data_IF_765962795384
#
_entry.id   IF_765962795384
#
_cell.length_a   1.000
_cell.length_b   1.000
_cell.length_c   1.000
_cell.angle_alpha   90.00
_cell.angle_beta   90.00
_cell.angle_gamma   90.00
#
_symmetry.space_group_name_H-M   'P 1'
#
loop_
_entity.id
_entity.type
_entity.pdbx_description
1 polymer ?
#
# COMPACT_ATOMS: atom_id res chain seq x y z
N UNK A 1 15.19 15.03 -13.55
CA UNK A 1 13.59 14.14 -12.99
C UNK A 1 13.64 14.19 -11.83
N UNK A 2 13.32 14.05 -10.96
CA UNK A 2 13.23 13.15 -9.39
C UNK A 2 12.69 11.80 -9.29
N UNK A 3 12.90 10.92 -8.96
CA UNK A 3 12.47 9.34 -9.44
C UNK A 3 11.89 9.18 -8.02
N UNK A 4 11.80 9.79 -6.99
CA UNK A 4 11.27 9.87 -5.71
C UNK A 4 10.07 10.72 -5.62
N UNK A 5 9.74 11.90 -6.17
CA UNK A 5 9.00 12.97 -6.02
C UNK A 5 8.93 13.21 -7.45
N UNK A 6 7.54 12.98 -8.15
CA UNK A 6 7.03 13.12 -9.44
C UNK A 6 5.91 14.00 -9.34
N UNK A 7 5.15 13.80 -8.43
CA UNK A 7 3.93 14.87 -8.57
C UNK A 7 3.98 16.26 -8.07
N UNK A 8 3.14 17.18 -8.74
CA UNK A 8 3.73 18.57 -8.42
C UNK A 8 2.11 18.73 -7.14
N UNK A 9 2.99 19.84 -6.56
CA UNK A 9 2.14 20.00 -4.83
C UNK A 9 1.47 21.14 -5.47
N UNK A 10 0.33 21.04 -5.50
CA UNK A 10 -0.69 22.46 -5.22
C UNK A 10 -1.08 23.00 -4.09
N UNK A 11 -1.51 24.17 -4.10
CA UNK A 11 -2.17 24.78 -2.57
C UNK A 11 -3.60 24.66 -3.01
N UNK A 12 -4.09 24.67 -2.20
CA UNK A 12 -5.50 25.31 -1.94
C UNK A 12 -6.58 25.74 -4.01
N UNK A 13 -5.81 27.02 -4.20
CA UNK A 13 -6.57 27.36 -5.29
C UNK A 13 -5.85 26.90 -6.87
N UNK A 14 -5.24 25.66 -6.58
CA UNK A 14 -4.56 24.79 -7.89
C UNK A 14 -3.10 25.45 -8.33
N UNK A 15 -2.36 26.12 -7.84
CA UNK A 15 -1.39 26.73 -8.19
C UNK A 15 -0.12 26.28 -7.68
N UNK A 16 0.49 25.99 -8.30
CA UNK A 16 2.16 24.99 -8.42
C UNK A 16 2.26 25.72 -7.47
N UNK A 17 3.28 24.45 -6.10
CA UNK A 17 4.00 24.47 -4.86
C UNK A 17 5.81 24.43 -5.32
N UNK A 18 6.45 24.96 -4.96
CA UNK A 18 7.91 24.23 -4.90
C UNK A 18 8.50 23.15 -4.56
N UNK A 19 9.05 22.32 -5.26
CA UNK A 19 9.16 20.86 -3.86
C UNK A 19 10.03 21.28 -2.83
N UNK A 20 8.90 21.08 -1.78
CA UNK A 20 9.60 20.66 -0.25
C UNK A 20 10.18 19.69 0.17
N UNK A 21 11.21 18.71 0.19
CA UNK A 21 12.06 17.80 1.17
C UNK A 21 11.56 17.01 2.32
N UNK A 22 10.41 17.96 2.81
CA UNK A 22 9.69 18.23 4.00
C UNK A 22 8.38 17.15 3.88
N UNK A 23 7.64 17.52 2.46
CA UNK A 23 6.72 17.02 1.57
C UNK A 23 6.32 15.66 2.21
N UNK A 24 5.17 15.14 2.50
CA UNK A 24 4.83 13.80 2.70
C UNK A 24 3.43 13.72 2.15
N UNK A 25 3.39 12.99 1.34
CA UNK A 25 1.36 12.15 1.29
C UNK A 25 1.30 11.15 1.78
N UNK A 26 0.88 11.36 2.51
CA UNK A 26 0.96 10.10 3.69
C UNK A 26 -0.80 9.38 3.95
N UNK A 27 -0.35 8.14 3.79
CA UNK A 27 -1.74 6.82 3.35
C UNK A 27 -1.97 5.92 4.03
N UNK A 28 -0.54 6.02 4.62
CA UNK A 28 -1.34 5.04 5.78
C UNK A 28 0.06 5.06 7.10
N UNK A 29 -0.98 4.60 8.41
CA UNK A 29 -0.72 4.89 9.79
C UNK A 29 -0.38 3.87 10.71
N UNK A 30 0.33 3.58 11.18
CA UNK A 30 0.73 2.81 12.65
C UNK A 30 1.52 3.65 13.46
N UNK A 31 0.37 3.29 15.16
CA UNK A 31 1.39 3.35 16.30
C UNK A 31 1.85 2.19 17.27
N UNK A 32 2.68 2.00 17.17
CA UNK A 32 3.70 1.23 17.96
C UNK A 32 3.29 1.14 19.18
N UNK A 33 3.55 0.60 20.53
CA UNK A 33 3.08 0.31 21.84
C UNK A 33 4.53 1.42 22.65
N UNK A 34 5.54 1.61 21.92
CA UNK A 34 6.15 2.39 22.48
C UNK A 34 5.81 4.15 22.51
N UNK A 35 4.56 4.55 21.79
CA UNK A 35 3.81 5.89 21.26
C UNK A 35 4.65 6.15 20.33
N UNK A 36 5.59 5.57 19.63
CA UNK A 36 6.34 6.33 18.13
C UNK A 36 5.07 6.21 17.03
N UNK A 37 5.11 6.70 15.66
CA UNK A 37 4.38 6.18 14.50
C UNK A 37 4.98 5.96 13.23
N UNK A 38 4.70 4.78 12.75
CA UNK A 38 5.44 4.58 11.25
C UNK A 38 4.42 5.27 9.87
N UNK A 39 4.38 5.36 9.03
CA UNK A 39 4.17 6.88 8.27
C UNK A 39 4.37 5.92 6.66
N UNK A 40 3.33 5.49 6.38
CA UNK A 40 3.67 4.97 4.41
C UNK A 40 2.89 6.57 3.52
N UNK A 41 3.91 6.70 2.59
CA UNK A 41 4.29 7.73 1.77
C UNK A 41 3.96 7.21 0.10
N UNK A 42 3.22 7.52 -0.18
CA UNK A 42 2.59 7.18 -1.68
C UNK A 42 3.19 8.25 -2.68
N UNK A 43 3.56 9.30 -2.48
CA UNK A 43 4.06 10.04 -3.88
C UNK A 43 5.59 9.81 -4.24
N UNK A 44 6.08 10.37 -3.06
CA UNK A 44 7.76 9.03 -3.28
C UNK A 44 7.82 8.32 -2.18
N UNK A 45 7.60 6.78 -2.42
CA UNK A 45 7.43 5.65 -1.80
C UNK A 45 8.60 5.50 -0.58
N UNK A 46 7.86 5.78 0.34
CA UNK A 46 8.86 5.87 1.88
C UNK A 46 8.08 5.48 2.76
N UNK A 47 8.68 4.77 4.20
CA UNK A 47 8.64 4.63 4.98
C UNK A 47 9.05 5.54 6.04
N UNK A 48 8.35 6.40 6.82
CA UNK A 48 8.67 7.60 7.72
C UNK A 48 8.32 7.46 9.03
N UNK A 49 9.55 7.37 10.17
CA UNK A 49 9.68 7.20 11.49
C UNK A 49 9.14 8.50 11.91
N UNK A 50 8.18 8.58 12.72
CA UNK A 50 7.82 9.90 13.76
C UNK A 50 7.63 9.55 15.34
N UNK A 51 8.67 10.57 15.90
CA UNK A 51 8.29 10.19 17.60
C UNK A 51 7.20 10.32 17.89
N UNK A 52 6.82 10.11 19.47
CA UNK A 52 5.68 9.76 20.32
C UNK A 52 4.94 11.85 19.97
N UNK A 53 6.12 12.69 20.00
CA UNK A 53 5.49 13.98 19.49
C UNK A 53 5.10 14.79 18.17
N UNK A 54 5.01 13.65 17.32
CA UNK A 54 5.11 13.89 15.75
C UNK A 54 6.26 14.65 15.06
N UNK A 55 7.30 14.66 15.72
CA UNK A 55 8.49 14.68 14.64
C UNK A 55 9.02 13.79 14.03
N UNK A 56 9.32 14.07 13.09
CA UNK A 56 10.09 12.98 12.06
C UNK A 56 11.22 12.79 12.36
N UNK A 57 12.00 11.69 12.78
CA UNK A 57 13.48 10.70 13.05
C UNK A 57 13.62 10.59 11.77
N UNK A 58 13.44 9.59 11.05
CA UNK A 58 13.80 8.91 9.76
C UNK A 58 13.23 8.78 8.76
N UNK A 59 13.45 9.16 7.38
CA UNK A 59 12.64 8.85 6.37
C UNK A 59 13.50 7.68 5.86
N UNK A 60 12.74 6.70 5.50
CA UNK A 60 13.57 5.00 4.62
C UNK A 60 12.95 5.09 3.23
N UNK A 61 14.12 5.44 2.26
CA UNK A 61 13.76 5.76 0.68
C UNK A 61 14.23 4.73 -0.20
N UNK A 62 14.06 4.21 -1.33
CA UNK A 62 14.12 3.64 -2.76
C UNK A 62 15.83 3.86 -2.50
N UNK A 63 16.49 2.50 -2.08
CA UNK A 63 18.01 3.17 -2.84
C UNK A 63 18.94 3.69 -3.77
N UNK A 64 19.24 4.60 -3.42
CA UNK A 64 19.63 5.52 -4.89
C UNK A 64 19.29 6.75 -4.81
N UNK A 65 17.77 6.81 -4.14
CA UNK A 65 17.05 8.40 -4.37
C UNK A 65 17.27 9.10 -3.14
N UNK A 66 18.41 9.07 -1.93
CA UNK A 66 18.30 9.82 -0.70
C UNK A 66 19.08 10.81 -0.99
N UNK A 67 19.41 11.51 -2.16
CA UNK A 67 20.06 12.64 -2.84
C UNK A 67 18.96 13.67 -3.19
N UNK A 68 17.97 12.84 -3.69
CA UNK A 68 16.91 13.59 -3.65
C UNK A 68 15.86 14.49 -2.94
N UNK A 69 16.63 14.30 -1.36
CA UNK A 69 15.69 14.59 -0.23
C UNK A 69 17.23 15.22 0.84
N UNK A 70 18.09 15.98 -0.30
CA UNK A 70 19.06 16.61 0.22
C UNK A 70 18.46 18.08 0.56
N UNK A 71 19.54 18.29 2.01
CA UNK A 71 18.48 19.64 2.85
C UNK A 71 17.13 19.58 3.63
N UNK A 72 16.97 17.97 3.77
CA UNK A 72 16.18 17.50 4.68
C UNK A 72 16.62 17.61 6.31
N UNK A 73 15.80 17.94 7.21
CA UNK A 73 16.20 18.33 8.62
C UNK A 73 16.22 16.92 9.51
N UNK A 74 16.06 15.97 9.21
CA UNK A 74 15.91 14.48 9.41
C UNK A 74 16.63 13.38 8.60
N UNK A 75 16.90 12.36 9.35
CA UNK A 75 17.81 11.21 8.34
C UNK A 75 16.91 10.84 7.17
N UNK A 76 17.55 10.72 6.32
CA UNK A 76 17.17 9.96 5.33
C UNK A 76 18.49 8.24 5.03
N UNK A 77 17.53 7.37 4.85
CA UNK A 77 17.96 5.96 4.38
C UNK A 77 17.79 5.67 3.34
N UNK A 78 18.34 4.78 2.29
CA UNK A 78 17.96 4.10 1.27
C UNK A 78 18.15 2.32 1.33
N UNK A 79 16.66 2.11 2.37
CA UNK A 79 16.59 0.94 2.39
C UNK A 79 16.08 0.13 1.83
N UNK A 80 14.89 0.88 1.40
CA UNK A 80 13.54 0.13 0.23
C UNK A 80 14.71 -0.26 -1.01
N UNK A 81 13.78 -1.19 -1.95
CA UNK A 81 13.93 -2.01 -2.50
C UNK A 81 14.01 -0.71 -3.84
N UNK A 82 15.26 -0.69 -5.24
CA UNK A 82 15.53 0.29 -6.27
C UNK A 82 14.35 0.13 -6.78
N UNK A 83 13.64 -0.72 -6.87
CA UNK A 83 12.38 -1.24 -7.76
C UNK A 83 11.06 -0.23 -7.66
N UNK A 84 11.52 0.14 -6.80
CA UNK A 84 9.82 1.18 -5.75
C UNK A 84 9.80 2.18 -6.44
N UNK A 85 11.10 2.54 -7.52
CA UNK A 85 11.02 4.09 -8.46
C UNK A 85 10.19 4.16 -9.21
N UNK A 86 9.93 3.19 -9.81
CA UNK A 86 8.75 2.12 -10.84
C UNK A 86 7.53 2.62 -10.42
N UNK A 87 6.96 2.73 -9.62
CA UNK A 87 5.78 3.06 -8.80
C UNK A 87 4.77 3.99 -10.31
N UNK A 88 3.63 4.14 -10.93
CA UNK A 88 3.15 5.05 -11.18
C UNK A 88 2.89 5.81 -10.50
N UNK A 89 2.48 6.99 -11.15
CA UNK A 89 2.13 8.52 -10.48
C UNK A 89 0.86 8.53 -9.35
N UNK A 90 1.14 8.35 -8.08
CA UNK A 90 -0.11 8.72 -7.18
C UNK A 90 -0.32 7.43 -7.01
N UNK A 91 0.65 5.85 -6.52
CA UNK A 91 -0.02 4.44 -6.99
C UNK A 91 1.56 3.99 -6.16
N UNK A 92 1.89 4.85 -4.90
CA UNK A 92 2.94 4.18 -3.85
C UNK A 92 2.63 3.79 -2.79
N UNK A 93 3.14 3.63 -1.17
CA UNK A 93 2.93 3.22 -0.63
C UNK A 93 1.43 3.52 0.16
N UNK A 94 0.44 2.69 0.11
CA UNK A 94 -0.64 3.81 0.76
C UNK A 94 -1.18 2.83 1.58
N UNK A 95 -0.09 1.41 1.92
CA UNK A 95 -0.99 0.88 2.89
C UNK A 95 0.23 -0.41 4.05
N UNK A 96 -0.12 0.18 5.22
CA UNK A 96 1.16 -0.24 6.46
C UNK A 96 0.28 -1.24 7.51
N UNK A 97 1.59 -2.23 8.00
CA UNK A 97 0.96 -2.83 9.23
C UNK A 97 2.15 -3.23 9.73
N UNK A 98 1.63 -3.51 11.07
CA UNK A 98 2.77 -3.97 12.12
C UNK A 98 2.89 -5.51 12.93
N UNK A 99 3.12 -6.64 12.64
CA UNK A 99 2.83 -7.51 13.81
C UNK A 99 2.61 -7.58 15.07
N UNK A 100 1.93 -8.42 15.40
CA UNK A 100 1.03 -8.68 16.78
C UNK A 100 2.32 -8.20 18.01
N UNK A 101 3.88 -9.02 17.96
CA UNK A 101 5.23 -8.38 18.61
C UNK A 101 5.64 -7.34 18.12
N UNK A 102 5.43 -6.59 17.08
CA UNK A 102 5.76 -5.48 16.89
C UNK A 102 7.00 -5.50 16.17
N UNK A 103 7.87 -6.69 15.66
CA UNK A 103 8.95 -7.47 15.10
C UNK A 103 9.40 -7.23 13.19
N UNK A 104 7.86 -7.25 12.80
CA UNK A 104 8.07 -7.26 11.36
C UNK A 104 6.89 -5.73 11.20
N UNK A 105 7.59 -5.25 9.98
CA UNK A 105 6.51 -4.22 9.22
C UNK A 105 6.28 -4.72 8.21
N UNK A 106 5.01 -4.27 7.77
CA UNK A 106 4.67 -4.75 6.12
C UNK A 106 3.96 -3.70 5.43
N UNK A 107 4.17 -3.74 4.08
CA UNK A 107 3.52 -2.73 3.24
C UNK A 107 3.17 -3.23 1.90
N UNK A 108 2.57 -2.90 1.30
CA UNK A 108 2.05 -3.28 -0.21
C UNK A 108 2.05 -2.03 -0.75
N UNK A 109 2.24 -1.91 -2.21
CA UNK A 109 2.35 -0.81 -3.43
C UNK A 109 0.60 -0.73 -3.30
N UNK A 110 0.26 -0.01 -3.69
CA UNK A 110 -1.20 0.15 -3.81
C UNK A 110 -1.73 0.26 -5.32
N UNK A 111 -0.46 -0.46 -6.31
CA UNK A 111 -0.86 -1.59 -7.86
C UNK A 111 0.31 -1.44 -8.04
N UNK A 112 0.34 -2.34 -9.06
CA UNK A 112 1.50 -2.70 -9.90
C UNK A 112 2.45 -1.56 -9.99
N UNK A 113 3.71 -1.72 -10.03
CA UNK A 113 4.63 -1.00 -11.22
C UNK A 113 4.01 -0.30 -12.32
N UNK A 114 4.42 0.86 -12.59
CA UNK A 114 5.09 1.28 -14.12
C UNK A 114 6.32 1.10 -14.49
N UNK A 115 6.62 -0.79 -14.55
CA UNK A 115 8.03 -1.09 -14.99
C UNK A 115 7.65 -2.15 -16.01
N UNK A 116 8.16 -1.84 -17.78
CA UNK A 116 8.90 -0.80 -17.57
C UNK A 116 8.34 0.67 -18.22
N UNK A 117 7.05 0.46 -17.79
CA UNK A 117 6.63 1.70 -18.86
C UNK A 117 4.92 1.86 -18.28
N UNK A 118 4.40 2.59 -18.51
CA UNK A 118 2.64 2.72 -18.13
C UNK A 118 1.64 2.07 -19.01
N UNK A 119 2.29 1.68 -20.18
CA UNK A 119 1.24 0.53 -20.84
C UNK A 119 1.64 -1.11 -20.05
N UNK A 120 2.35 -1.14 -19.41
CA UNK A 120 2.48 -2.67 -18.53
C UNK A 120 1.61 -2.32 -17.29
N UNK A 121 2.20 -1.09 -16.89
CA UNK A 121 1.06 -0.71 -15.35
C UNK A 121 -0.53 -0.73 -15.54
N UNK A 122 -0.76 -0.51 -17.16
CA UNK A 122 -1.97 -0.42 -16.97
C UNK A 122 -3.19 -1.49 -17.02
N UNK A 123 -2.30 -3.01 -17.62
CA UNK A 123 -2.54 -4.39 -17.89
C UNK A 123 -1.79 -5.24 -17.03
N UNK A 124 -0.98 -4.73 -15.53
CA UNK A 124 -0.83 -5.76 -14.42
C UNK A 124 -1.72 -5.76 -13.83
N UNK A 125 -1.47 -7.17 -13.07
CA UNK A 125 -2.11 -7.68 -11.93
C UNK A 125 -1.53 -7.86 -10.83
N UNK A 126 -0.12 -8.16 -11.13
CA UNK A 126 0.69 -8.40 -9.74
C UNK A 126 1.45 -7.01 -9.33
N UNK A 127 0.76 -6.96 -8.12
CA UNK A 127 1.29 -5.81 -6.98
C UNK A 127 2.48 -6.42 -6.00
N UNK A 128 2.84 -6.00 -5.27
CA UNK A 128 4.46 -6.28 -4.55
C UNK A 128 3.48 -6.20 -2.70
N UNK A 129 3.81 -7.22 -2.28
CA UNK A 129 3.78 -7.14 -0.84
C UNK A 129 5.28 -7.27 0.15
N UNK A 130 5.20 -6.56 1.25
CA UNK A 130 7.21 -6.77 1.64
C UNK A 130 6.79 -6.96 3.01
N UNK A 131 7.93 -7.78 3.64
CA UNK A 131 7.77 -7.87 4.88
C UNK A 131 9.37 -7.17 5.48
N UNK A 132 9.53 -6.66 6.37
CA UNK A 132 10.54 -6.11 7.04
C UNK A 132 10.68 -6.08 8.21
N UNK A 133 11.95 -6.53 8.89
CA UNK A 133 12.47 -6.32 10.35
C UNK A 133 12.56 -5.18 10.77
N UNK A 134 12.25 -4.45 11.56
CA UNK A 134 11.69 -3.66 12.24
C UNK A 134 12.97 -2.62 12.08
N UNK A 135 13.62 -3.63 13.60
CA UNK A 135 14.75 -3.02 13.90
C UNK A 135 15.82 -2.69 13.29
N UNK A 136 16.27 -3.61 11.94
CA UNK A 136 16.93 -3.34 11.33
C UNK A 136 17.04 -2.56 10.19
N UNK A 137 15.16 -2.50 9.77
CA UNK A 137 15.03 -2.21 8.14
C UNK A 137 15.32 -2.85 6.99
N UNK A 138 15.73 -4.13 7.55
CA UNK A 138 16.51 -5.16 6.53
C UNK A 138 14.81 -6.01 6.19
N UNK A 139 14.69 -5.82 4.47
CA UNK A 139 13.33 -6.26 3.70
C UNK A 139 14.09 -7.82 3.88
N UNK A 140 12.70 -8.95 4.58
CA UNK A 140 13.04 -10.17 4.87
C UNK A 140 12.12 -11.31 3.71
N UNK A 141 11.33 -10.70 3.30
CA UNK A 141 10.16 -10.94 2.42
C UNK A 141 9.64 -9.96 1.46
N UNK A 142 9.20 -10.16 -0.03
CA UNK A 142 9.09 -9.49 -0.87
C UNK A 142 7.98 -10.77 -1.51
N UNK A 143 6.47 -10.81 -1.80
CA UNK A 143 5.21 -11.48 -2.01
C UNK A 143 4.77 -10.87 -3.42
N UNK A 144 3.85 -11.42 -4.39
CA UNK A 144 3.05 -11.06 -5.17
C UNK A 144 1.58 -11.49 -4.71
N UNK A 145 0.93 -9.88 -4.53
CA UNK A 145 -0.30 -9.95 -4.16
C UNK A 145 -0.78 -9.84 -5.91
N UNK A 146 -1.91 -10.75 -5.89
CA UNK A 146 -2.68 -10.21 -7.40
C UNK A 146 -3.97 -10.10 -7.22
N UNK A 147 -4.05 -8.53 -7.88
CA UNK A 147 -5.60 -8.00 -8.08
C UNK A 147 -6.35 -8.30 -8.64
N UNK A 148 -7.87 -8.82 -8.37
CA UNK A 148 -8.93 -9.15 -9.20
C UNK A 148 -9.38 -8.49 -10.05
N UNK A 149 -9.84 -9.32 -10.82
CA UNK A 149 -10.41 -8.99 -12.51
C UNK A 149 -11.52 -7.82 -12.32
N UNK A 150 -11.23 -6.25 -12.80
CA UNK A 150 -11.72 -5.20 -12.47
C UNK A 150 -13.17 -5.67 -12.47
N UNK A 151 -13.59 -6.38 -13.55
CA UNK A 151 -15.28 -6.68 -13.66
C UNK A 151 -15.74 -7.38 -12.84
N UNK A 152 -15.42 -7.89 -11.81
CA UNK A 152 -15.29 -8.60 -10.50
C UNK A 152 -16.21 -7.19 -9.35
N UNK A 153 -15.82 -6.26 -9.81
CA UNK A 153 -16.29 -4.99 -8.69
C UNK A 153 -18.01 -4.34 -9.19
N UNK A 154 -18.44 -4.99 -8.41
CA UNK A 154 -20.05 -5.37 -9.13
C UNK A 154 -20.80 -4.14 -8.70
N UNK A 155 -20.27 -2.72 -8.33
CA UNK A 155 -21.04 -1.32 -8.11
C UNK A 155 -20.45 -0.54 -8.95
N UNK A 156 -19.22 -1.00 -9.53
CA UNK A 156 -18.27 0.01 -10.46
C UNK A 156 -17.35 -1.29 -11.23
N UNK A 157 -18.00 -1.84 -12.17
CA UNK A 157 -17.41 -2.93 -13.19
C UNK A 157 -16.57 -2.00 -14.36
N UNK A 158 -15.33 -2.27 -14.50
CA UNK A 158 -14.15 -1.84 -15.49
C UNK A 158 -13.75 -2.61 -16.39
N UNK A 159 -13.51 -2.41 -17.55
CA UNK A 159 -12.27 -2.75 -18.67
C UNK A 159 -10.61 -2.47 -17.83
N UNK A 160 -10.58 -1.40 -17.12
CA UNK A 160 -9.05 -1.33 -17.21
C UNK A 160 -8.84 -2.22 -15.86
N UNK A 161 -7.74 -3.00 -16.08
CA UNK A 161 -6.74 -3.63 -14.73
C UNK A 161 -6.21 -2.95 -13.85
N UNK A 162 -6.08 -1.94 -13.82
CA UNK A 162 -5.53 -0.83 -12.68
C UNK A 162 -6.12 0.20 -12.02
N UNK A 163 -7.92 -0.39 -12.67
CA UNK A 163 -8.76 0.48 -11.74
C UNK A 163 -8.59 0.14 -9.92
N UNK A 164 -8.48 -1.52 -10.59
CA UNK A 164 -8.46 -2.25 -8.38
C UNK A 164 -7.11 -1.78 -8.00
N UNK A 165 -7.10 -1.45 -6.60
CA UNK A 165 -5.72 -0.85 -5.76
C UNK A 165 -6.37 -1.90 -4.19
N UNK A 166 -5.40 -1.93 -3.25
CA UNK A 166 -4.82 -2.01 -2.43
C UNK A 166 -4.60 -0.64 -1.75
N UNK A 167 -5.77 -0.49 -0.68
CA UNK A 167 -5.63 1.04 0.12
C UNK A 167 -5.03 0.75 1.60
N UNK A 168 -5.42 -0.35 1.97
CA UNK A 168 -5.05 -0.82 3.59
C UNK A 168 -4.88 -2.33 3.80
N UNK A 169 -3.85 -2.51 4.46
CA UNK A 169 -3.85 -4.00 4.98
C UNK A 169 -3.38 -3.86 6.74
N UNK A 170 -4.39 -4.72 7.26
CA UNK A 170 -4.44 -4.71 8.53
C UNK A 170 -3.62 -6.27 9.06
N UNK A 171 -2.93 -6.52 9.87
CA UNK A 171 -2.35 -7.33 10.39
C UNK A 171 -3.40 -8.29 11.47
N UNK A 172 -3.91 -9.59 11.09
CA UNK A 172 -4.79 -9.88 12.18
C UNK A 172 -3.74 -11.41 12.51
N UNK A 173 -2.63 -11.63 12.49
CA UNK A 173 -2.36 -12.80 13.18
C UNK A 173 -0.87 -12.62 12.62
N UNK A 174 0.39 -13.42 12.81
CA UNK A 174 1.44 -13.34 12.21
C UNK A 174 1.61 -14.34 10.82
N UNK A 175 2.17 -13.14 9.88
CA UNK A 175 2.24 -13.07 8.49
C UNK A 175 0.32 -13.11 8.08
N UNK A 176 -0.45 -13.22 8.29
CA UNK A 176 -1.78 -13.06 8.23
C UNK A 176 -2.66 -11.56 8.22
N UNK A 177 -2.75 -11.62 7.04
CA UNK A 177 -3.46 -9.85 6.55
C UNK A 177 -5.32 -10.00 6.74
N UNK A 178 -5.53 -8.54 6.76
CA UNK A 178 -6.59 -8.26 5.92
C UNK A 178 -6.88 -7.37 5.04
N UNK A 179 -6.70 -7.50 3.94
CA UNK A 179 -6.61 -6.35 2.51
C UNK A 179 -8.02 -5.86 2.25
N UNK A 180 -7.41 -4.87 2.43
CA UNK A 180 -8.96 -3.66 1.27
C UNK A 180 -7.95 -3.66 0.04
N UNK A 181 -9.04 -4.49 -0.65
CA UNK A 181 -8.75 -4.04 -1.92
C UNK A 181 -9.94 -4.23 -2.80
N UNK A 182 -9.90 -2.60 -3.31
CA UNK A 182 -11.14 -1.69 -4.08
C UNK A 182 -11.20 -1.06 -5.14
N UNK A 183 -12.06 -0.81 -5.99
CA UNK A 183 -12.44 0.21 -6.62
C UNK A 183 -12.70 1.72 -6.54
N UNK A 184 -13.36 2.60 -6.75
CA UNK A 184 -13.69 3.83 -6.28
C UNK A 184 -15.59 3.34 -5.99
N UNK A 185 -16.10 2.41 -5.84
CA UNK A 185 -17.58 2.54 -5.15
C UNK A 185 -17.32 0.71 -4.48
N UNK A 186 -16.58 0.00 -5.20
CA UNK A 186 -16.92 -1.63 -4.19
C UNK A 186 -15.02 -1.58 -3.70
N UNK A 187 -15.49 -2.30 -2.53
CA UNK A 187 -14.84 -2.49 -1.78
C UNK A 187 -15.24 -4.02 -1.23
N UNK A 188 -13.74 -4.63 -1.41
CA UNK A 188 -13.79 -6.01 -0.81
C UNK A 188 -12.10 -6.78 0.20
N UNK A 189 -12.90 -7.10 1.17
CA UNK A 189 -12.01 -7.58 2.15
C UNK A 189 -11.19 -8.91 2.05
N UNK A 190 -10.22 -8.80 1.79
CA UNK A 190 -9.65 -10.04 1.51
C UNK A 190 -8.89 -10.84 2.93
N UNK A 191 -9.16 -11.81 3.31
CA UNK A 191 -7.78 -12.37 4.37
C UNK A 191 -7.27 -12.84 3.31
N UNK A 192 -5.46 -12.89 3.60
CA UNK A 192 -4.45 -13.22 3.22
C UNK A 192 -3.87 -13.67 4.01
N UNK A 193 -2.70 -14.72 3.48
CA UNK A 193 -1.46 -15.63 3.92
C UNK A 193 -0.49 -15.54 3.22
N UNK A 194 0.87 -15.00 4.05
CA UNK A 194 2.04 -15.15 2.90
C UNK A 194 2.68 -16.93 3.14
N UNK A 195 1.92 -17.46 4.50
CA UNK A 195 2.33 -19.09 4.00
C UNK A 195 2.19 -19.72 2.59
N UNK A 196 3.00 -20.38 2.36
CA UNK A 196 3.56 -21.06 1.29
C UNK A 196 3.67 -19.92 -0.32
N UNK A 197 3.95 -18.84 0.21
CA UNK A 197 3.74 -17.48 -0.95
C UNK A 197 5.39 -17.49 -1.63
N UNK A 198 5.48 -17.24 -2.79
CA UNK A 198 6.75 -17.79 -3.23
C UNK A 198 7.59 -16.49 -2.71
N UNK A 199 9.01 -16.32 -1.97
CA UNK A 199 9.48 -15.00 -1.80
C UNK A 199 10.32 -14.83 -2.57
N UNK A 200 10.06 -13.50 -3.07
CA UNK A 200 10.55 -13.33 -4.96
C UNK A 200 11.70 -11.70 -4.27
N UNK A 201 12.05 -11.91 -3.17
CA UNK A 201 13.14 -10.76 -2.39
C UNK A 201 14.54 -11.24 -3.04
N UNK A 202 15.29 -10.65 -3.92
CA UNK A 202 16.41 -10.54 -4.83
C UNK A 202 16.63 -11.61 -5.46
N UNK A 203 15.51 -11.94 -6.26
CA UNK A 203 15.54 -12.33 -7.42
C UNK A 203 15.46 -11.66 -8.83
N UNK A 204 15.36 -12.37 -9.80
CA UNK A 204 15.33 -11.10 -11.03
C UNK A 204 14.57 -10.39 -11.34
N UNK A 205 13.25 -10.64 -10.20
CA UNK A 205 12.58 -9.63 -10.21
C UNK A 205 12.18 -8.78 -9.49
N UNK A 206 13.43 -7.96 -8.84
CA UNK A 206 13.86 -6.85 -8.29
C UNK A 206 14.99 -5.91 -9.24
N UNK A 207 15.45 -6.68 -10.26
CA UNK A 207 16.62 -6.16 -11.46
C UNK A 207 15.30 -5.35 -12.47
N UNK A 208 16.03 -3.12 -12.17
CA UNK A 208 15.35 -2.88 -13.52
C UNK A 208 15.29 -3.26 -15.03
N UNK A 209 16.43 -3.85 -14.89
CA UNK A 209 16.49 -4.67 -16.18
C UNK A 209 15.97 -5.68 -17.14
N UNK A 210 14.91 -6.62 -16.30
CA UNK A 210 14.89 -7.25 -16.38
C UNK A 210 13.53 -7.71 -17.23
N UNK A 211 13.10 -8.38 -17.94
CA UNK A 211 12.06 -8.38 -19.79
C UNK A 211 11.64 -10.04 -19.73
N UNK A 212 10.62 -10.18 -19.83
CA UNK A 212 9.65 -9.17 -19.07
C UNK A 212 9.61 -8.93 -17.77
N UNK A 213 9.20 -7.93 -17.55
CA UNK A 213 8.73 -7.37 -16.09
C UNK A 213 8.00 -8.30 -15.74
N UNK A 214 7.43 -7.87 -13.81
CA UNK A 214 6.86 -8.99 -12.86
C UNK A 214 5.49 -8.63 -13.70
N UNK A 215 5.50 -7.11 -14.05
CA UNK A 215 4.28 -6.36 -14.77
C UNK A 215 3.72 -6.59 -15.92
N UNK A 216 4.77 -7.25 -16.84
CA UNK A 216 4.18 -7.85 -17.63
C UNK A 216 4.12 -9.52 -17.95
N UNK A 217 4.18 -10.09 -17.01
CA UNK A 217 4.42 -11.53 -16.65
C UNK A 217 3.32 -11.73 -15.84
N UNK A 218 2.41 -13.17 -15.95
CA UNK A 218 1.16 -13.43 -14.86
C UNK A 218 2.10 -14.42 -13.83
N UNK A 219 1.43 -14.69 -12.82
CA UNK A 219 2.44 -14.99 -11.76
C UNK A 219 2.73 -16.57 -12.02
N UNK A 220 1.72 -17.36 -12.59
CA UNK A 220 1.63 -18.90 -13.11
C UNK A 220 2.65 -19.01 -14.52
N UNK A 221 2.90 -17.93 -15.18
CA UNK A 221 3.98 -18.14 -16.27
C UNK A 221 5.27 -17.95 -15.42
N UNK A 222 5.45 -16.68 -14.40
CA UNK A 222 6.72 -16.66 -13.61
C UNK A 222 7.08 -17.91 -12.89
N UNK A 223 6.59 -18.99 -12.47
CA UNK A 223 6.30 -19.82 -11.80
C UNK A 223 6.37 -19.36 -10.47
N UNK A 224 5.77 -18.23 -9.50
CA UNK A 224 5.41 -18.15 -8.44
C UNK A 224 4.20 -18.47 -8.09
N UNK A 225 3.70 -18.50 -6.76
CA UNK A 225 3.14 -18.74 -6.17
C UNK A 225 2.10 -17.27 -5.54
N UNK A 226 1.55 -16.84 -5.44
CA UNK A 226 0.94 -15.32 -5.12
C UNK A 226 0.52 -15.69 -3.53
N UNK A 227 0.49 -14.96 -2.87
CA UNK A 227 -0.59 -14.75 -1.52
C UNK A 227 -1.96 -15.85 -1.97
N UNK A 228 -1.74 -16.53 -0.93
CA UNK A 228 -3.48 -16.95 -0.71
C UNK A 228 -4.58 -15.72 -0.41
N UNK A 229 -5.84 -15.80 -1.35
CA UNK A 229 -6.79 -14.83 -0.76
C UNK A 229 -8.49 -15.66 -1.04
N UNK A 230 -8.85 -14.94 0.02
CA UNK A 230 -10.03 -15.66 0.90
C UNK A 230 -11.10 -14.49 1.21
N UNK A 231 -11.97 -14.21 0.36
CA UNK A 231 -13.18 -13.38 0.02
C UNK A 231 -13.45 -13.04 1.65
N UNK A 232 -13.91 -12.38 2.33
CA UNK A 232 -14.54 -12.37 3.90
C UNK A 232 -15.97 -11.38 3.69
N UNK A 233 -15.61 -9.80 2.60
CA UNK A 233 -16.41 -9.09 2.76
C UNK A 233 -16.72 -8.84 1.23
N UNK A 234 -17.78 -8.40 1.06
CA UNK A 234 -18.19 -7.41 -0.29
C UNK A 234 -18.92 -6.63 -0.17
N UNK A 235 -18.54 -5.18 -0.55
CA UNK A 235 -19.56 -4.28 -0.41
C UNK A 235 -20.66 -3.96 -1.14
N UNK A 236 -20.40 -4.70 -2.14
CA UNK A 236 -21.55 -4.49 -2.98
C UNK A 236 -23.09 -5.64 -2.53
N UNK A 237 -22.78 -6.18 -1.30
CA UNK A 237 -23.78 -6.22 -0.74
C UNK A 237 -24.06 -6.18 -0.15
N UNK A 238 -23.92 -4.99 0.21
CA UNK A 238 -24.80 -3.85 1.04
C UNK A 238 -24.80 -2.23 0.28
N UNK A 239 -25.64 -2.09 -0.04
CA UNK A 239 -25.98 -0.95 -0.89
C UNK A 239 -26.06 0.45 0.35
N UNK A 240 -26.26 0.12 1.33
CA UNK A 240 -25.82 1.57 2.34
C UNK A 240 -23.97 1.67 2.60
N UNK A 241 -23.32 1.17 1.78
CA UNK A 241 -21.85 0.70 1.82
C UNK A 241 -21.26 1.93 1.37
N UNK A 242 -20.66 2.94 1.87
CA UNK A 242 -19.69 4.34 1.17
C UNK A 242 -18.44 3.08 0.06
N UNK A 243 -18.13 4.36 -0.76
CA UNK A 243 -17.36 3.73 -2.02
C UNK A 243 -16.02 4.45 -0.96
N UNK A 244 -14.97 4.31 -1.76
CA UNK A 244 -13.62 4.67 -1.81
C UNK A 244 -13.25 4.40 0.16
N UNK A 245 -13.49 3.41 0.53
CA UNK A 245 -12.81 2.38 1.80
C UNK A 245 -11.41 2.73 2.10
N UNK A 246 -10.70 3.24 2.56
CA UNK A 246 -9.14 3.67 2.71
C UNK A 246 -8.71 3.31 3.75
N UNK A 247 -9.30 3.22 5.01
CA UNK A 247 -8.62 2.67 6.42
C UNK A 247 -9.74 1.73 6.61
N UNK A 248 -9.07 0.42 7.50
CA UNK A 248 -9.34 -0.32 8.42
C UNK A 248 -8.92 -0.62 9.88
N UNK A 249 -9.65 -0.77 10.82
CA UNK A 249 -9.45 -1.17 12.40
C UNK A 249 -9.90 -2.21 12.55
N UNK A 250 -9.35 -3.16 13.66
CA UNK A 250 -9.88 -3.93 14.75
C UNK A 250 -10.19 -3.06 15.69
N UNK A 251 -11.64 -3.17 16.15
CA UNK A 251 -11.91 -2.66 17.02
C UNK A 251 -11.96 -3.67 18.97
N UNK A 252 -11.64 -3.45 19.73
CA UNK A 252 -11.37 -4.25 21.26
C UNK A 252 -12.88 -5.35 21.48
N UNK A 253 -13.83 -5.37 20.69
CA UNK A 253 -15.18 -6.60 20.66
C UNK A 253 -14.92 -7.00 19.22
N UNK A 254 -14.05 -7.23 18.89
CA UNK A 254 -13.38 -7.74 17.56
C UNK A 254 -14.05 -7.30 16.49
N UNK A 255 -15.44 -6.42 16.01
CA UNK A 255 -15.78 -6.07 14.73
C UNK A 255 -14.30 -4.95 14.01
N UNK A 256 -15.04 -4.55 12.85
CA UNK A 256 -14.12 -3.93 11.75
C UNK A 256 -14.72 -2.45 11.87
N UNK A 257 -14.21 -1.48 12.35
CA UNK A 257 -14.10 0.03 11.23
C UNK A 257 -13.71 0.79 10.06
N UNK A 258 -14.98 0.85 9.29
CA UNK A 258 -13.87 1.00 8.30
C UNK A 258 -14.36 2.76 7.95
N UNK A 259 -13.23 3.52 7.42
CA UNK A 259 -13.43 4.65 7.30
C UNK A 259 -12.97 5.19 5.68
N UNK A 260 -13.95 5.79 5.02
CA UNK A 260 -13.22 6.41 3.43
C UNK A 260 -12.72 7.77 3.70
N UNK A 261 -11.93 8.15 2.11
CA UNK A 261 -11.46 9.07 1.96
C UNK A 261 -12.83 9.66 1.10
N UNK A 262 -12.94 11.43 1.64
CA UNK A 262 -14.00 12.08 1.26
C UNK A 262 -13.07 12.91 0.24
N UNK A 263 -12.28 13.26 -0.08
CA UNK A 263 -11.03 13.94 -1.02
C UNK A 263 -11.31 15.33 -0.40
N UNK A 264 -11.38 15.78 0.78
CA UNK A 264 -11.71 17.12 1.13
C UNK A 264 -12.98 17.54 0.93
N UNK A 265 -13.97 16.91 0.88
CA UNK A 265 -15.19 17.10 0.51
C UNK A 265 -15.59 17.74 -1.28
N UNK A 266 -14.51 17.95 -1.81
CA UNK A 266 -14.59 19.11 -3.02
C UNK A 266 -15.86 18.46 -3.45
N UNK A 267 -16.29 16.84 -3.96
CA UNK A 267 -17.54 16.35 -4.25
C UNK A 267 -18.78 16.60 -3.84
N UNK A 268 -18.61 16.32 -2.63
CA UNK A 268 -19.63 16.97 -1.59
C UNK A 268 -19.83 15.31 -0.69
N UNK A 269 -18.79 14.74 -0.97
CA UNK A 269 -18.90 13.17 0.33
C UNK A 269 -18.72 13.87 1.55
N UNK A 270 -18.57 13.19 2.01
CA UNK A 270 -18.45 12.83 3.91
C UNK A 270 -17.53 12.05 4.39
N UNK A 271 -16.61 12.28 5.12
CA UNK A 271 -15.91 11.38 5.96
C UNK A 271 -17.24 10.48 6.74
N UNK A 272 -16.82 9.15 6.66
CA UNK A 272 -18.20 8.26 7.15
C UNK A 272 -17.16 6.86 7.63
N UNK A 273 -17.63 6.73 9.33
CA UNK A 273 -16.89 5.39 9.97
C UNK A 273 -18.25 4.30 9.88
N UNK A 274 -18.03 3.15 9.31
CA UNK A 274 -18.89 1.75 8.97
C UNK A 274 -18.49 1.15 9.77
N UNK A 275 -18.85 0.66 11.18
CA UNK A 275 -19.04 -0.60 12.04
C UNK A 275 -19.65 -2.20 11.34
N UNK A 276 -18.59 -2.87 10.86
CA UNK A 276 -19.04 -4.45 10.90
C UNK A 276 -19.02 -5.19 12.01
N UNK A 277 -19.73 -5.77 12.08
CA UNK A 277 -20.00 -6.62 13.07
C UNK A 277 -20.28 -8.43 12.84
N UNK A 278 -19.83 -9.17 13.31
CA UNK A 278 -19.98 -10.53 13.12
C UNK A 278 -18.93 -11.20 12.43
N UNK A 279 -17.92 -10.73 11.86
CA UNK A 279 -16.52 -10.92 11.28
C UNK A 279 -15.73 -12.17 11.45
N UNK A 280 -15.88 -12.92 11.39
CA UNK A 280 -14.69 -13.97 12.07
C UNK A 280 -14.02 -14.65 11.15
N UNK A 281 -12.10 -13.60 11.59
CA UNK A 281 -11.25 -14.34 11.00
C UNK A 281 -10.60 -15.89 11.59
N UNK A 282 -10.41 -16.86 11.08
CA UNK A 282 -9.91 -17.98 11.13
C UNK A 282 -8.63 -17.76 11.98
N UNK A 283 -8.59 -18.08 13.75
CA UNK A 283 -7.59 -17.63 14.61
C UNK A 283 -7.15 -19.11 14.03
N UNK A 284 -5.71 -19.30 13.61
CA UNK A 284 -5.28 -20.62 13.46
C UNK A 284 -4.00 -20.61 15.03
#
# INVERSE_FOLDING_TARGET
>A
MRTAATETALDGTGKRLPYDVNGIDAEAVIRLSDGTFWVGEENAPSLAHFSADGRLIVRHVPRGTEGEFSGANYQVMGTLQPILTKRAINRGIESLAVSPDERFLYFSMQNPLANPDTAAYRQAQNTRFFKIERETMRIVGEYVYTLDDPMSFRRDPSEKQNDPRISEILAIGEDTFLVDERTEQTTKLYQIDLAGATNILGSKWDELSTLPTLEQTSAAAADIRPVSKQLKFDSADFPEMVGKTEGIALLGDGSLALINDDDFGITGERTQIVVLHGMSFGQR
#
